data_IF_859182087891
#
_entry.id   IF_859182087891
#
_cell.length_a   1.000
_cell.length_b   1.000
_cell.length_c   1.000
_cell.angle_alpha   90.00
_cell.angle_beta   90.00
_cell.angle_gamma   90.00
#
_symmetry.space_group_name_H-M   'P 1'
#
loop_
_entity.id
_entity.type
_entity.pdbx_description
1 polymer ?
#
# COMPACT_ATOMS: atom_id res chain seq x y z
N UNK A 1 20.24 -36.71 15.05
CA UNK A 1 18.91 -35.96 14.64
C UNK A 1 19.31 -34.56 14.76
N UNK A 2 19.98 -33.78 14.07
CA UNK A 2 20.24 -32.26 14.18
C UNK A 2 19.52 -31.38 12.90
N UNK A 3 18.15 -31.65 12.84
CA UNK A 3 17.42 -30.85 12.28
C UNK A 3 18.03 -28.95 11.83
N UNK A 4 18.40 -29.15 10.35
CA UNK A 4 18.48 -27.75 10.37
C UNK A 4 17.69 -27.28 8.98
N UNK A 5 16.57 -26.29 9.75
CA UNK A 5 16.35 -25.42 9.37
C UNK A 5 15.46 -24.25 9.74
N UNK A 6 15.87 -23.08 10.05
CA UNK A 6 15.43 -21.37 10.50
C UNK A 6 15.53 -20.69 9.61
N UNK A 7 15.05 -20.52 8.50
CA UNK A 7 15.67 -19.33 7.45
C UNK A 7 15.51 -18.06 8.21
N UNK A 8 16.80 -17.39 7.62
CA UNK A 8 16.93 -16.08 8.13
C UNK A 8 15.28 -15.11 7.56
N UNK A 9 14.65 -14.64 8.43
CA UNK A 9 14.25 -13.38 7.87
C UNK A 9 15.23 -12.23 7.90
N UNK A 10 15.10 -12.22 6.37
CA UNK A 10 15.97 -10.77 6.05
C UNK A 10 15.13 -10.01 6.07
N UNK A 11 15.23 -9.14 7.43
CA UNK A 11 14.93 -8.05 8.12
C UNK A 11 15.34 -6.38 7.11
N UNK A 12 15.05 -6.49 6.25
CA UNK A 12 15.20 -5.49 5.00
C UNK A 12 14.48 -4.44 5.49
N UNK A 13 15.09 -3.62 6.98
CA UNK A 13 14.10 -2.71 7.33
C UNK A 13 14.27 -1.62 6.54
N UNK A 14 13.69 -1.36 5.48
CA UNK A 14 13.93 -0.50 4.24
C UNK A 14 12.50 0.33 4.89
N UNK A 15 13.64 1.52 4.96
CA UNK A 15 12.26 3.08 5.68
C UNK A 15 11.09 3.10 4.67
N UNK A 16 9.94 2.16 4.77
CA UNK A 16 9.33 2.36 4.12
C UNK A 16 8.31 4.01 4.63
N UNK A 17 8.64 4.94 3.70
CA UNK A 17 7.19 6.29 4.14
C UNK A 17 5.87 5.89 3.77
N UNK A 18 5.34 5.61 4.63
CA UNK A 18 3.19 5.16 3.76
C UNK A 18 2.60 7.03 4.17
N UNK A 19 1.73 7.17 3.12
CA UNK A 19 0.96 8.64 3.51
C UNK A 19 0.27 8.13 2.58
N UNK A 20 -1.07 8.94 2.93
CA UNK A 20 -2.31 8.92 2.34
C UNK A 20 -2.38 10.04 1.70
N UNK A 21 -2.79 9.87 0.32
CA UNK A 21 -3.52 11.09 -0.99
C UNK A 21 -4.25 11.81 -0.50
N UNK A 22 -3.91 12.86 0.14
CA UNK A 22 -5.48 13.93 0.58
C UNK A 22 -5.88 15.20 -0.72
N UNK A 23 -4.70 14.94 -1.40
CA UNK A 23 -5.07 15.64 -3.00
C UNK A 23 -4.66 15.10 -3.92
N UNK A 24 -5.11 15.20 -5.33
CA UNK A 24 -4.57 15.12 -6.41
C UNK A 24 -4.52 16.15 -7.33
N UNK A 25 -3.62 16.65 -7.77
CA UNK A 25 -3.14 17.80 -8.95
C UNK A 25 -3.16 17.41 -9.77
N UNK A 26 -3.17 18.18 -11.62
CA UNK A 26 -2.76 17.34 -12.86
C UNK A 26 -1.44 17.41 -12.93
N UNK A 27 -0.62 17.76 -12.06
CA UNK A 27 0.82 17.95 -12.36
C UNK A 27 1.90 17.20 -11.12
N UNK A 28 0.67 17.50 -9.62
CA UNK A 28 1.12 16.82 -8.41
C UNK A 28 0.09 16.29 -7.68
N UNK A 29 0.57 15.86 -6.48
CA UNK A 29 -0.58 15.02 -5.44
C UNK A 29 0.20 15.26 -4.39
N UNK A 30 -1.00 15.61 -3.29
CA UNK A 30 -0.69 16.16 -1.70
C UNK A 30 -1.00 14.89 -1.28
N UNK A 31 0.38 14.80 -0.46
CA UNK A 31 0.39 13.28 0.40
C UNK A 31 0.62 13.57 2.11
N UNK A 32 -0.53 12.84 2.97
CA UNK A 32 -0.14 13.58 4.32
C UNK A 32 0.24 12.08 4.93
N UNK A 33 1.44 12.46 5.68
CA UNK A 33 2.11 11.66 6.32
C UNK A 33 2.48 11.88 8.03
N UNK A 34 2.09 11.18 8.96
CA UNK A 34 1.85 11.41 10.44
C UNK A 34 1.69 12.95 11.11
N UNK A 35 0.90 13.70 10.48
CA UNK A 35 0.27 14.88 10.22
C UNK A 35 1.22 16.08 9.61
N UNK A 36 2.22 15.59 8.58
CA UNK A 36 2.67 16.58 7.79
C UNK A 36 1.88 16.31 6.38
N UNK A 37 1.66 17.34 5.43
CA UNK A 37 1.57 17.51 3.85
C UNK A 37 2.59 17.50 3.44
N UNK A 38 3.13 16.65 1.86
CA UNK A 38 3.93 16.94 1.23
C UNK A 38 3.37 16.72 -0.26
N UNK A 39 3.75 18.15 -1.02
CA UNK A 39 3.50 17.90 -2.65
C UNK A 39 4.64 16.99 -3.33
N UNK A 40 3.79 16.06 -3.95
CA UNK A 40 4.56 15.28 -4.70
C UNK A 40 4.32 15.25 -6.45
N UNK A 41 5.45 15.50 -6.90
CA UNK A 41 5.74 15.73 -8.68
C UNK A 41 4.59 14.07 -9.03
N UNK A 42 3.35 14.36 -10.23
CA UNK A 42 2.85 12.93 -10.97
C UNK A 42 4.09 12.41 -11.36
N UNK A 43 5.48 12.96 -11.84
CA UNK A 43 6.46 12.13 -12.27
C UNK A 43 7.26 11.10 -11.41
N UNK A 44 6.53 11.52 -9.74
CA UNK A 44 7.22 10.66 -8.83
C UNK A 44 6.06 9.72 -8.36
N UNK A 45 4.52 9.56 -8.80
CA UNK A 45 3.74 8.72 -8.68
C UNK A 45 3.52 7.35 -9.44
N UNK A 46 3.24 6.77 -8.98
CA UNK A 46 2.76 5.53 -9.54
C UNK A 46 1.19 5.86 -10.24
N UNK A 47 0.96 4.87 -11.67
CA UNK A 47 -0.43 5.47 -12.48
C UNK A 47 -1.32 4.65 -11.49
N UNK A 48 -2.65 5.23 -11.81
CA UNK A 48 -3.78 4.80 -11.26
C UNK A 48 -3.71 5.14 -9.37
N UNK A 49 -2.91 6.19 -8.90
CA UNK A 49 -3.36 6.27 -7.81
C UNK A 49 -4.82 7.07 -7.54
N UNK A 50 -5.17 6.89 -6.61
CA UNK A 50 -6.46 8.05 -6.34
C UNK A 50 -6.52 8.51 -4.96
N UNK A 51 -7.76 9.60 -5.08
CA UNK A 51 -7.62 10.15 -3.67
C UNK A 51 -8.27 9.27 -2.20
N UNK A 52 -7.22 9.63 -1.15
CA UNK A 52 -8.01 8.79 -0.24
C UNK A 52 -7.01 7.28 -0.43
N UNK A 53 -6.29 7.03 -1.24
CA UNK A 53 -5.21 5.95 -1.68
C UNK A 53 -4.03 6.24 -0.40
N UNK A 54 -3.89 5.07 -0.13
CA UNK A 54 -2.74 5.12 1.29
C UNK A 54 -1.67 4.84 0.01
N UNK A 55 -0.51 5.29 0.22
CA UNK A 55 0.92 5.24 -0.86
C UNK A 55 2.43 4.87 0.03
N UNK A 56 2.95 4.00 -0.37
CA UNK A 56 4.31 3.89 -0.06
C UNK A 56 5.43 4.50 -0.78
N UNK A 57 6.38 5.06 -0.08
CA UNK A 57 7.67 5.65 -0.50
C UNK A 57 8.52 4.39 -0.90
N UNK A 58 8.62 4.29 -1.66
CA UNK A 58 9.79 2.84 -2.11
C UNK A 58 11.33 3.07 -2.27
N UNK A 59 11.50 4.47 -2.22
CA UNK A 59 13.23 4.94 -2.10
C UNK A 59 13.49 5.84 -3.82
N UNK A 60 12.24 5.54 -4.98
CA UNK A 60 12.17 6.47 -6.01
C UNK A 60 11.40 6.88 -6.86
N UNK A 61 9.88 6.01 -6.40
CA UNK A 61 8.59 5.97 -6.54
C UNK A 61 7.23 6.08 -5.61
N UNK A 62 6.14 6.82 -5.45
CA UNK A 62 5.27 6.27 -4.69
C UNK A 62 4.47 5.27 -5.41
N UNK A 63 4.21 4.35 -4.89
CA UNK A 63 3.31 3.17 -5.28
C UNK A 63 1.97 3.40 -3.95
N UNK A 64 0.67 2.90 -4.60
CA UNK A 64 -0.66 2.37 -4.03
C UNK A 64 0.16 0.68 -3.21
N UNK A 65 -0.39 1.20 -2.19
CA UNK A 65 -0.02 0.02 -1.40
C UNK A 65 -1.57 -0.19 -1.32
N UNK A 66 -1.88 -1.83 -1.34
CA UNK A 66 -3.03 -2.01 -1.70
C UNK A 66 -3.17 -2.14 -0.38
N UNK A 67 -4.21 -1.94 -0.35
CA UNK A 67 -5.68 -2.19 0.50
C UNK A 67 -5.27 -3.55 1.06
N UNK A 68 -5.10 -4.56 2.03
CA UNK A 68 -5.63 -5.85 2.12
C UNK A 68 -7.08 -6.23 1.90
N UNK A 69 -7.48 -6.29 0.67
CA UNK A 69 -8.41 -7.29 0.71
C UNK A 69 -8.72 -8.24 1.89
N UNK A 70 -9.73 -7.66 2.80
CA UNK A 70 -10.09 -9.19 3.83
C UNK A 70 -10.64 -10.04 2.41
N UNK A 71 -9.71 -11.55 2.23
CA UNK A 71 -10.19 -12.64 1.69
C UNK A 71 -10.87 -12.67 2.30
N UNK A 72 -12.19 -12.43 2.32
CA UNK A 72 -13.58 -12.59 2.95
C UNK A 72 -14.36 -12.61 1.72
N UNK A 73 -13.92 -13.68 0.68
CA UNK A 73 -14.77 -13.97 -0.39
C UNK A 73 -16.06 -14.64 0.67
N UNK A 74 -17.28 -13.64 0.67
CA UNK A 74 -17.99 -14.01 1.14
C UNK A 74 -18.75 -15.41 0.62
N UNK A 75 -18.27 -16.86 0.80
CA UNK A 75 -19.30 -17.71 0.75
C UNK A 75 -21.12 -17.15 1.09
N UNK A 76 -21.05 -16.65 0.48
CA UNK A 76 -23.29 -16.36 0.18
C UNK A 76 -23.36 -18.12 -0.34
N UNK A 77 -23.08 -19.04 0.70
CA UNK A 77 -24.16 -20.42 0.67
C UNK A 77 -25.39 -20.08 0.49
N UNK A 78 -26.11 -19.18 -0.29
CA UNK A 78 -27.40 -19.43 -0.19
C UNK A 78 -27.90 -20.41 -1.81
N UNK A 79 -27.78 -21.24 -1.41
CA UNK A 79 -29.15 -21.99 -2.27
C UNK A 79 -28.55 -23.63 -1.90
N UNK A 80 -29.33 -24.36 -1.23
CA UNK A 80 -30.29 -25.49 -1.72
C UNK A 80 -31.13 -25.52 -1.17
N UNK A 81 -32.37 -25.60 -1.96
CA UNK A 81 -34.01 -25.81 -1.48
C UNK A 81 -34.04 -27.82 -1.46
N UNK A 82 -34.85 -27.60 -0.82
CA UNK A 82 -35.60 -29.14 -0.99
C UNK A 82 -35.08 -30.58 0.05
#
# INVERSE_FOLDING_TARGET
MFDSSGGGKAGSCRIERTGEVVRIDTDSAVVSFGGKTVSIPAAKLDKGIRLGDRVVWTGSVWRRSEPLVPLDDAETDLSETE
#
